data_IF_229719993339
#
_entry.id   IF_229719993339
#
_cell.length_a   1.000
_cell.length_b   1.000
_cell.length_c   1.000
_cell.angle_alpha   90.00
_cell.angle_beta   90.00
_cell.angle_gamma   90.00
#
_symmetry.space_group_name_H-M   'P 1'
#
loop_
_entity.id
_entity.type
_entity.pdbx_description
1 polymer ?
#
# COMPACT_ATOMS: atom_id res chain seq x y z
N UNK A 1 -27.71 -3.31 -5.01
CA UNK A 1 -26.27 -3.20 -3.86
C UNK A 1 -26.01 -1.70 -3.41
N UNK A 2 -26.12 -1.47 -2.13
CA UNK A 2 -25.84 -0.17 -1.61
C UNK A 2 -24.17 -0.47 -1.44
N UNK A 3 -23.51 0.76 -2.29
CA UNK A 3 -22.31 0.71 -1.83
C UNK A 3 -22.33 1.38 -0.23
N UNK A 4 -21.39 0.74 0.90
CA UNK A 4 -21.54 1.52 1.76
C UNK A 4 -21.10 2.87 2.05
N UNK A 5 -21.69 3.84 2.51
CA UNK A 5 -21.23 5.06 2.02
C UNK A 5 -20.12 5.50 3.30
N UNK A 6 -19.34 5.17 2.68
CA UNK A 6 -17.57 5.89 3.33
C UNK A 6 -17.57 7.23 3.63
N UNK A 7 -17.24 7.02 5.12
CA UNK A 7 -17.16 8.49 5.90
C UNK A 7 -15.65 8.49 5.65
N UNK A 8 -15.69 10.09 5.05
CA UNK A 8 -14.24 10.86 4.99
C UNK A 8 -14.04 11.22 6.48
N UNK A 9 -12.86 10.94 7.06
CA UNK A 9 -12.48 12.24 7.88
C UNK A 9 -10.92 12.66 7.98
N UNK A 10 -10.28 13.20 8.84
CA UNK A 10 -8.87 13.67 8.53
C UNK A 10 -8.25 13.99 10.27
N UNK A 11 -8.98 13.33 10.86
CA UNK A 11 -8.31 12.79 12.00
C UNK A 11 -7.84 11.28 12.10
N UNK A 12 -6.55 11.39 11.94
CA UNK A 12 -5.80 10.16 12.37
C UNK A 12 -5.58 9.07 13.17
N UNK A 13 -6.98 9.24 14.05
CA UNK A 13 -6.94 8.23 15.31
C UNK A 13 -8.36 7.66 14.66
N UNK A 14 -8.93 8.41 13.43
CA UNK A 14 -10.35 7.41 12.87
C UNK A 14 -9.57 6.54 12.35
N UNK A 15 -8.57 6.26 11.91
CA UNK A 15 -8.17 5.37 10.69
C UNK A 15 -7.90 3.80 11.39
N UNK A 16 -7.93 3.48 12.35
CA UNK A 16 -8.65 2.13 13.62
C UNK A 16 -9.94 1.86 13.53
N UNK A 17 -10.80 3.30 13.11
CA UNK A 17 -12.01 3.02 12.86
C UNK A 17 -12.78 2.24 11.60
N UNK A 18 -13.50 0.92 11.42
CA UNK A 18 -13.95 0.33 10.67
C UNK A 18 -14.81 1.15 9.95
N UNK A 19 -14.70 1.64 8.20
CA UNK A 19 -15.63 2.54 7.34
C UNK A 19 -15.18 3.58 7.68
N UNK A 20 -14.14 4.22 8.20
CA UNK A 20 -13.74 5.33 8.08
C UNK A 20 -12.71 5.45 7.00
N UNK A 21 -12.51 6.39 6.18
CA UNK A 21 -11.29 6.80 5.30
C UNK A 21 -10.75 8.30 5.79
N UNK A 22 -9.83 7.56 6.17
CA UNK A 22 -8.96 9.46 6.70
C UNK A 22 -7.90 9.95 5.44
N UNK A 23 -8.25 11.21 5.35
CA UNK A 23 -7.06 12.10 4.17
C UNK A 23 -6.15 12.11 5.26
N UNK A 24 -4.93 12.22 4.68
CA UNK A 24 -3.37 12.18 5.25
C UNK A 24 -2.43 12.92 4.45
N UNK A 25 -2.20 14.50 4.45
CA UNK A 25 -1.38 14.82 3.53
C UNK A 25 -0.03 14.33 4.32
N UNK A 26 0.78 14.74 2.86
CA UNK A 26 2.21 14.19 2.86
C UNK A 26 2.74 14.23 3.79
N UNK A 27 3.42 15.27 4.94
CA UNK A 27 4.00 15.43 6.12
C UNK A 27 3.52 14.25 6.89
N UNK A 28 2.38 14.02 7.33
CA UNK A 28 1.76 13.16 8.48
C UNK A 28 2.12 11.60 7.86
N UNK A 29 1.90 11.48 6.23
CA UNK A 29 1.79 10.05 5.91
C UNK A 29 3.31 9.85 6.06
N UNK A 30 4.85 10.77 5.94
CA UNK A 30 5.81 10.54 6.18
C UNK A 30 6.63 10.74 7.83
N UNK A 31 5.46 11.09 8.55
CA UNK A 31 5.74 10.80 9.98
C UNK A 31 4.83 9.36 10.51
N UNK A 32 3.92 8.77 9.56
CA UNK A 32 3.35 7.55 9.52
C UNK A 32 4.21 6.52 8.85
N UNK A 33 5.02 6.84 8.48
CA UNK A 33 5.81 5.75 6.98
C UNK A 33 4.99 5.12 6.65
N UNK A 34 3.80 5.80 6.17
CA UNK A 34 2.96 5.20 4.92
C UNK A 34 3.83 4.94 3.26
N UNK A 35 4.78 5.99 3.69
CA UNK A 35 5.92 5.77 2.39
C UNK A 35 6.83 5.13 2.68
N UNK A 36 6.94 3.59 2.91
CA UNK A 36 7.97 2.53 3.31
C UNK A 36 8.79 2.78 2.09
N UNK A 37 9.99 2.94 2.07
CA UNK A 37 10.83 3.25 1.18
C UNK A 37 11.36 1.68 1.08
N UNK A 38 10.56 0.92 1.05
CA UNK A 38 10.47 -0.74 0.81
C UNK A 38 10.55 -0.69 -1.02
N UNK A 39 10.85 0.54 -1.55
CA UNK A 39 11.50 0.55 -2.92
C UNK A 39 12.71 -1.36 -3.42
N UNK A 40 11.69 -2.30 -3.84
CA UNK A 40 12.48 -2.92 -3.59
C UNK A 40 13.86 -2.85 -4.64
N UNK A 41 15.24 -3.42 -3.91
CA UNK A 41 16.80 -3.15 -4.13
C UNK A 41 16.48 -2.89 -6.03
N UNK A 42 17.37 -2.53 -6.50
CA UNK A 42 17.62 -2.33 -8.16
C UNK A 42 17.80 -3.66 -8.43
N UNK A 43 18.52 -4.38 -7.36
CA UNK A 43 18.89 -5.86 -7.77
C UNK A 43 17.67 -6.68 -8.29
N UNK A 44 16.79 -6.46 -6.93
CA UNK A 44 15.12 -7.17 -6.79
C UNK A 44 14.20 -6.81 -7.50
N UNK A 45 14.74 -5.30 -8.28
CA UNK A 45 13.55 -5.43 -9.27
C UNK A 45 13.95 -5.73 -10.71
N UNK A 46 15.42 -6.13 -10.68
CA UNK A 46 15.95 -6.47 -12.05
C UNK A 46 15.89 -8.39 -11.85
N UNK A 47 16.29 -9.12 -10.56
CA UNK A 47 15.73 -10.13 -10.19
C UNK A 47 14.04 -10.91 -10.41
N UNK A 48 13.20 -9.67 -10.18
CA UNK A 48 11.88 -10.23 -11.00
C UNK A 48 11.26 -9.83 -11.98
N UNK A 49 12.16 -9.08 -12.98
CA UNK A 49 12.18 -9.01 -14.12
C UNK A 49 12.25 -10.02 -14.78
N UNK A 50 12.95 -11.27 -14.58
CA UNK A 50 12.99 -12.69 -14.95
C UNK A 50 11.62 -13.52 -15.15
N UNK A 51 11.26 -13.85 -15.87
CA UNK A 51 10.26 -14.54 -15.84
C UNK A 51 10.73 -15.63 -16.06
N UNK A 52 11.15 -16.89 -14.90
CA UNK A 52 11.35 -17.76 -15.07
C UNK A 52 10.55 -18.78 -15.86
N UNK A 53 10.29 -19.45 -16.39
CA UNK A 53 9.71 -20.42 -17.34
C UNK A 53 10.71 -21.85 -17.10
N UNK A 54 9.97 -22.28 -15.52
CA UNK A 54 10.40 -23.51 -14.86
C UNK A 54 10.29 -24.40 -16.18
N UNK A 55 11.21 -25.26 -16.67
CA UNK A 55 11.17 -26.06 -17.72
C UNK A 55 10.31 -26.95 -16.89
N UNK A 56 9.35 -27.45 -18.32
CA UNK A 56 8.24 -28.64 -18.32
C UNK A 56 9.18 -29.67 -17.78
N UNK A 57 8.57 -30.13 -16.43
CA UNK A 57 8.97 -31.31 -16.15
C UNK A 57 8.43 -32.64 -17.30
N UNK A 58 9.38 -33.82 -17.40
CA UNK A 58 9.27 -34.65 -18.72
C UNK A 58 8.65 -35.68 -18.68
#
# INVERSE_FOLDING_TARGET
MTSPRQIRSTDPADMMKPGYVVEIDHDLADELGAFVEDAISLEDAIESDIDVEEPANG
#
